data_IF_511905959616
#
_entry.id   IF_511905959616
#
_cell.length_a   1.000
_cell.length_b   1.000
_cell.length_c   1.000
_cell.angle_alpha   90.00
_cell.angle_beta   90.00
_cell.angle_gamma   90.00
#
_symmetry.space_group_name_H-M   'P 1'
#
loop_
_entity.id
_entity.type
_entity.pdbx_description
1 polymer ?
#
# COMPACT_ATOMS: atom_id res chain seq x y z
N UNK A 1 19.81 18.02 0.36
CA UNK A 1 20.48 16.56 -0.41
C UNK A 1 20.06 16.61 -1.65
N UNK A 2 20.42 16.86 -2.77
CA UNK A 2 19.83 17.05 -3.59
C UNK A 2 19.30 15.92 -4.23
N UNK A 3 17.78 15.44 -4.73
CA UNK A 3 17.63 14.07 -5.11
C UNK A 3 17.80 13.90 -6.25
N UNK A 4 18.58 13.46 -7.05
CA UNK A 4 18.78 13.03 -8.19
C UNK A 4 17.49 11.94 -8.83
N UNK A 5 17.36 12.60 -9.92
CA UNK A 5 15.78 11.80 -10.58
C UNK A 5 16.77 10.08 -10.91
N UNK A 6 17.93 10.38 -11.33
CA UNK A 6 18.57 9.30 -11.57
C UNK A 6 18.36 7.90 -10.34
N UNK A 7 18.42 8.64 -9.57
CA UNK A 7 18.53 7.50 -8.47
C UNK A 7 16.93 7.10 -8.00
N UNK A 8 16.14 8.12 -8.07
CA UNK A 8 14.44 7.84 -7.76
C UNK A 8 14.30 6.44 -8.12
N UNK A 9 14.00 5.72 -9.05
CA UNK A 9 13.97 4.75 -9.52
C UNK A 9 14.17 3.25 -7.72
N UNK A 10 15.36 3.58 -6.93
CA UNK A 10 15.58 2.88 -6.22
C UNK A 10 15.10 3.37 -4.83
N UNK A 11 14.21 4.01 -4.63
CA UNK A 11 13.25 4.56 -3.71
C UNK A 11 11.90 4.37 -4.17
N UNK A 12 11.12 3.73 -2.72
CA UNK A 12 9.98 3.25 -2.81
C UNK A 12 9.00 3.72 -1.92
N UNK A 13 7.32 3.80 -1.98
CA UNK A 13 6.75 4.60 -0.96
C UNK A 13 5.94 3.49 -1.02
N UNK A 14 5.00 2.65 0.28
CA UNK A 14 4.17 1.84 0.58
C UNK A 14 3.12 1.82 1.58
N UNK A 15 1.69 1.77 1.30
CA UNK A 15 0.87 2.33 2.29
C UNK A 15 0.23 0.80 2.87
N UNK A 16 0.00 0.88 4.28
CA UNK A 16 0.02 0.08 5.14
C UNK A 16 -1.53 0.70 5.54
N UNK A 17 -2.69 -0.14 4.81
CA UNK A 17 -4.23 0.28 4.87
C UNK A 17 -4.27 -0.83 5.87
N UNK A 18 -5.68 0.13 6.29
CA UNK A 18 -6.11 -0.58 7.92
C UNK A 18 -7.88 -0.40 7.43
N UNK A 19 -8.60 -1.57 7.54
CA UNK A 19 -10.10 -1.24 7.83
C UNK A 19 -10.35 -1.41 9.32
N UNK A 20 -11.08 -0.51 10.08
CA UNK A 20 -11.52 -1.30 11.68
C UNK A 20 -11.99 -2.65 11.61
N UNK A 21 -12.74 -3.11 10.69
CA UNK A 21 -13.64 -3.86 10.79
C UNK A 21 -12.77 -5.16 10.21
N UNK A 22 -12.29 -5.60 9.10
CA UNK A 22 -11.47 -5.77 8.07
C UNK A 22 -9.82 -6.37 8.36
N UNK A 23 -9.43 -5.48 8.92
CA UNK A 23 -8.09 -5.78 9.32
C UNK A 23 -6.96 -4.78 7.91
N UNK A 24 -5.47 -5.59 7.75
CA UNK A 24 -4.89 -5.00 7.13
C UNK A 24 -4.71 -5.80 5.78
N UNK A 25 -4.82 -4.60 4.67
CA UNK A 25 -4.87 -5.14 3.35
C UNK A 25 -3.46 -5.61 2.78
N UNK A 26 -4.02 -6.97 2.12
CA UNK A 26 -2.25 -7.61 1.31
C UNK A 26 -3.54 -7.72 -0.18
N UNK A 27 -2.71 -7.69 -1.06
CA UNK A 27 -2.48 -7.98 -2.26
C UNK A 27 -1.98 -8.97 -2.70
N UNK A 28 -2.33 -9.92 -3.44
CA UNK A 28 -2.06 -11.33 -4.19
C UNK A 28 -1.65 -10.84 -5.84
N UNK A 29 -0.11 -11.23 -5.48
CA UNK A 29 0.82 -10.83 -7.19
C UNK A 29 -0.04 -11.72 -8.17
N UNK A 30 -0.38 -11.13 -9.56
CA UNK A 30 -1.07 -11.95 -10.39
C UNK A 30 0.17 -13.07 -10.76
N UNK A 31 -0.61 -14.26 -10.96
CA UNK A 31 -0.20 -15.50 -11.86
C UNK A 31 0.75 -15.50 -12.80
N UNK A 32 0.29 -14.41 -13.92
CA UNK A 32 1.34 -14.61 -14.34
C UNK A 32 2.51 -13.58 -14.25
N UNK A 33 3.19 -13.64 -12.97
CA UNK A 33 4.17 -13.22 -12.41
C UNK A 33 4.90 -14.42 -11.62
N UNK A 34 6.05 -15.68 -12.77
CA UNK A 34 6.45 -16.68 -11.73
C UNK A 34 7.19 -16.19 -10.45
N UNK A 35 7.99 -15.61 -10.34
CA UNK A 35 8.91 -14.74 -9.53
C UNK A 35 7.71 -14.64 -8.24
N UNK A 36 6.63 -14.19 -8.11
CA UNK A 36 5.59 -13.90 -7.08
C UNK A 36 4.64 -14.98 -6.90
N UNK A 37 4.43 -15.62 -7.66
CA UNK A 37 3.53 -16.33 -7.90
C UNK A 37 2.90 -16.55 -6.40
N UNK A 38 1.96 -16.40 -6.47
CA UNK A 38 0.62 -16.62 -4.81
C UNK A 38 1.64 -15.62 -3.83
N UNK A 39 2.25 -14.81 -3.76
CA UNK A 39 2.79 -14.08 -2.72
C UNK A 39 1.81 -12.68 -2.50
N UNK A 40 1.91 -12.67 -1.32
CA UNK A 40 1.34 -11.29 -1.18
C UNK A 40 2.03 -9.89 -0.47
N UNK A 41 1.36 -8.48 -1.02
CA UNK A 41 2.29 -7.68 -1.06
C UNK A 41 1.53 -6.25 -0.42
N UNK A 42 2.39 -5.54 -0.06
CA UNK A 42 1.01 -4.35 0.10
C UNK A 42 1.17 -3.37 -0.74
N UNK A 43 -0.05 -2.24 -1.12
CA UNK A 43 -0.09 -1.55 -2.18
C UNK A 43 1.15 -0.64 -1.94
N UNK A 44 2.11 -0.33 -2.97
CA UNK A 44 2.96 0.36 -3.10
C UNK A 44 3.98 0.43 -3.92
N UNK A 45 5.16 0.97 -4.70
CA UNK A 45 5.82 0.61 -5.78
C UNK A 45 7.13 1.98 -5.77
N UNK A 46 7.65 1.65 -6.90
CA UNK A 46 8.56 3.25 -7.33
C UNK A 46 7.88 3.68 -6.97
N UNK A 47 9.58 5.49 -6.78
CA UNK A 47 8.91 6.44 -7.53
C UNK A 47 9.08 6.66 -8.83
N UNK A 48 8.68 7.59 -9.70
CA UNK A 48 8.74 7.66 -10.90
C UNK A 48 8.54 9.27 -11.06
N UNK A 49 9.10 9.81 -12.55
CA UNK A 49 9.27 10.66 -12.63
C UNK A 49 8.17 12.12 -12.30
N UNK A 50 7.03 11.63 -13.05
CA UNK A 50 6.16 12.52 -12.11
C UNK A 50 5.31 12.79 -10.64
N UNK A 51 5.92 11.91 -10.17
CA UNK A 51 5.59 11.88 -8.62
C UNK A 51 6.79 13.27 -7.69
N UNK A 52 7.80 14.08 -8.71
CA UNK A 52 8.32 14.95 -8.44
C UNK A 52 7.62 16.38 -8.87
N UNK A 53 6.79 16.50 -9.45
CA UNK A 53 6.52 17.40 -10.44
C UNK A 53 5.79 18.31 -9.15
N UNK A 54 6.57 19.35 -9.68
CA UNK A 54 5.99 20.95 -8.59
C UNK A 54 6.75 20.87 -7.05
N UNK A 55 7.14 19.78 -6.94
CA UNK A 55 7.68 19.61 -5.30
C UNK A 55 9.16 19.42 -5.00
N UNK A 56 9.54 19.92 -3.90
CA UNK A 56 10.74 20.03 -3.53
C UNK A 56 10.77 19.20 -1.89
N UNK A 57 9.64 18.84 -1.18
CA UNK A 57 10.00 18.08 -0.29
C UNK A 57 9.83 16.93 -0.62
N UNK A 58 10.74 16.38 0.02
CA UNK A 58 10.84 14.89 -0.04
C UNK A 58 9.50 13.81 0.07
N UNK A 59 9.50 14.50 1.39
CA UNK A 59 7.95 13.52 1.85
C UNK A 59 6.87 13.63 1.39
N UNK A 60 6.33 14.44 0.68
CA UNK A 60 5.56 15.20 -0.41
C UNK A 60 5.35 14.11 -1.60
N UNK A 61 6.77 14.40 -2.33
CA UNK A 61 7.03 13.33 -3.68
C UNK A 61 6.71 11.35 -3.04
N UNK A 62 7.27 11.25 -1.84
CA UNK A 62 6.88 9.68 -1.04
C UNK A 62 5.90 9.45 -1.14
N UNK A 63 4.70 10.71 -0.42
CA UNK A 63 3.18 10.84 -0.08
C UNK A 63 2.29 10.28 -1.54
N UNK A 64 2.73 11.36 -2.47
CA UNK A 64 2.66 10.80 -3.55
C UNK A 64 2.55 10.16 -4.53
N UNK A 65 3.70 9.45 -4.51
CA UNK A 65 3.98 8.04 -5.13
C UNK A 65 3.21 6.91 -4.62
N UNK A 66 3.07 6.96 -2.61
CA UNK A 66 2.02 6.10 -2.21
C UNK A 66 0.62 6.16 -2.55
N UNK A 67 0.16 7.49 -2.92
CA UNK A 67 -1.53 7.34 -3.34
C UNK A 67 -1.29 6.94 -4.79
N UNK A 68 -0.48 6.98 -5.85
CA UNK A 68 -0.83 6.98 -7.01
C UNK A 68 -1.02 5.53 -6.97
N UNK A 69 -0.28 4.40 -6.22
CA UNK A 69 -0.04 2.97 -6.27
C UNK A 69 -0.71 2.49 -5.82
N UNK A 70 -1.26 3.21 -4.68
CA UNK A 70 -2.37 2.43 -4.01
C UNK A 70 -3.81 2.85 -5.13
N UNK A 71 -4.19 4.08 -5.70
CA UNK A 71 -5.35 4.16 -6.26
C UNK A 71 -4.86 2.83 -7.81
N UNK A 72 -3.74 2.90 -8.13
CA UNK A 72 -3.54 2.17 -9.70
C UNK A 72 -3.78 0.84 -9.34
N UNK A 73 -3.28 0.23 -8.28
CA UNK A 73 -3.39 -1.51 -7.41
C UNK A 73 -4.44 -1.24 -7.08
N UNK A 74 -5.28 -0.84 -6.26
CA UNK A 74 -6.60 -0.79 -5.45
C UNK A 74 -7.96 -0.17 -5.68
N UNK A 75 -7.77 0.89 -6.46
CA UNK A 75 -8.65 1.90 -6.96
C UNK A 75 -9.32 2.53 -5.85
N UNK A 76 -8.65 2.51 -4.73
CA UNK A 76 -8.49 3.58 -3.32
C UNK A 76 -8.39 5.45 -3.58
N UNK A 77 -8.96 6.19 -4.20
CA UNK A 77 -8.56 7.16 -4.66
C UNK A 77 -7.84 8.22 -2.72
N UNK A 78 -7.00 8.38 -2.72
CA UNK A 78 -6.81 9.78 -1.78
C UNK A 78 -5.65 10.73 -2.11
N UNK A 79 -5.82 10.57 -3.70
CA UNK A 79 -4.76 11.96 -4.20
C UNK A 79 -5.10 13.30 -4.20
N UNK A 80 -6.52 13.17 -3.75
CA UNK A 80 -7.09 14.74 -3.59
C UNK A 80 -7.47 15.05 -1.86
N UNK A 81 -6.81 13.79 -1.00
CA UNK A 81 -6.61 13.92 0.29
C UNK A 81 -5.54 13.35 1.07
N UNK A 82 -3.98 13.48 0.41
CA UNK A 82 -3.14 13.35 0.91
C UNK A 82 -2.82 13.31 2.10
N UNK A 83 -3.21 13.71 3.26
CA UNK A 83 -3.21 14.45 4.33
C UNK A 83 -3.47 13.23 5.45
N UNK A 84 -4.45 12.45 4.94
CA UNK A 84 -4.63 10.66 5.61
C UNK A 84 -3.62 9.91 5.45
N UNK A 85 -2.68 10.20 4.37
CA UNK A 85 -1.51 9.20 4.83
C UNK A 85 -0.32 9.72 5.30
N UNK A 86 -0.55 9.08 6.67
CA UNK A 86 -0.02 9.92 7.86
C UNK A 86 1.88 8.52 7.59
N UNK A 87 2.71 9.43 7.97
CA UNK A 87 4.17 8.77 7.84
C UNK A 87 4.40 7.86 8.92
N UNK A 88 4.83 7.11 7.99
CA UNK A 88 5.32 5.95 9.42
C UNK A 88 6.89 6.28 9.27
N UNK A 89 6.93 6.35 10.78
CA UNK A 89 8.86 6.72 10.94
C UNK A 89 9.31 5.65 11.79
N UNK A 90 10.33 4.96 11.45
CA UNK A 90 11.26 4.11 12.16
C UNK A 90 12.55 3.58 11.73
N UNK A 91 13.41 4.06 12.60
CA UNK A 91 15.27 4.20 11.96
C UNK A 91 15.64 2.64 11.74
N UNK A 92 15.04 1.52 12.42
CA UNK A 92 15.50 0.51 11.19
C UNK A 92 14.95 -0.10 10.11
N UNK A 93 14.25 0.72 9.34
CA UNK A 93 13.89 0.64 8.18
C UNK A 93 14.19 1.69 7.12
N UNK A 94 15.44 1.39 6.51
CA UNK A 94 15.82 1.90 5.96
C UNK A 94 15.85 3.23 4.99
N UNK A 95 15.89 4.30 4.39
CA UNK A 95 15.47 5.14 4.10
C UNK A 95 14.77 5.68 2.85
N UNK A 96 15.53 4.20 1.58
CA UNK A 96 14.88 4.24 0.49
C UNK A 96 13.48 3.83 0.45
N UNK A 97 12.88 3.45 1.44
CA UNK A 97 11.74 2.86 1.67
C UNK A 97 11.00 3.52 2.53
N UNK A 98 9.89 3.98 1.96
CA UNK A 98 8.80 5.10 3.31
C UNK A 98 7.78 4.32 3.47
N UNK A 99 7.15 4.30 4.21
CA UNK A 99 5.69 3.90 4.68
C UNK A 99 4.95 4.72 5.11
N UNK A 100 3.57 4.45 4.79
CA UNK A 100 2.41 5.25 5.11
C UNK A 100 1.16 4.46 5.25
N UNK A 101 0.65 5.11 6.91
CA UNK A 101 -0.79 4.25 7.20
C UNK A 101 -1.81 5.46 6.54
N UNK A 102 -2.68 4.44 6.50
CA UNK A 102 -3.91 5.00 5.86
C UNK A 102 -4.85 4.19 6.77
N UNK A 103 -5.53 4.63 7.49
CA UNK A 103 -6.99 3.62 7.67
C UNK A 103 -8.70 4.53 6.76
N UNK A 104 -9.25 3.08 6.81
CA UNK A 104 -10.05 3.60 5.84
C UNK A 104 -11.17 2.77 5.99
N UNK A 105 -12.18 3.17 6.10
CA UNK A 105 -13.79 3.05 6.42
C UNK A 105 -15.19 2.29 4.96
N UNK A 106 -15.97 1.77 5.07
CA UNK A 106 -17.26 1.39 4.33
C UNK A 106 -16.91 2.38 3.37
N UNK A 107 -17.49 3.78 3.49
CA UNK A 107 -17.50 4.45 2.62
C UNK A 107 -16.46 4.62 1.46
N UNK A 108 -15.23 4.84 1.79
CA UNK A 108 -14.00 4.49 0.60
C UNK A 108 -13.83 3.66 -0.51
N UNK A 109 -14.25 2.29 0.53
CA UNK A 109 -14.77 1.14 -0.22
C UNK A 109 -15.72 1.25 -1.46
N UNK A 110 -16.97 2.33 -0.77
CA UNK A 110 -18.13 2.09 -1.76
C UNK A 110 -18.18 3.27 -2.77
N UNK A 111 -17.31 4.12 -2.77
CA UNK A 111 -16.68 5.51 -3.83
C UNK A 111 -16.32 4.59 -4.80
N UNK A 112 -15.59 3.49 -4.38
CA UNK A 112 -14.73 2.78 -5.78
C UNK A 112 -15.88 2.13 -6.67
N UNK A 113 -16.78 1.80 -6.37
CA UNK A 113 -18.01 1.05 -7.20
C UNK A 113 -18.86 2.39 -7.67
N UNK A 114 -19.01 3.69 -7.14
CA UNK A 114 -19.47 4.44 -7.64
C UNK A 114 -19.13 5.20 -9.49
N UNK A 115 -17.51 5.16 -8.75
CA UNK A 115 -16.26 5.35 -9.76
C UNK A 115 -16.97 5.01 -11.34
N UNK A 116 -16.89 5.67 -12.42
CA UNK A 116 -17.04 5.23 -13.99
C UNK A 116 -16.06 3.67 -14.29
N UNK A 117 -15.33 3.32 -14.18
CA UNK A 117 -13.90 2.54 -14.66
C UNK A 117 -14.94 1.34 -14.91
N UNK A 118 -13.76 0.86 -15.71
CA UNK A 118 -13.89 -0.94 -16.28
C UNK A 118 -14.51 -2.05 -15.12
N UNK A 119 -15.88 -2.58 -15.35
CA UNK A 119 -16.26 -3.17 -14.34
C UNK A 119 -15.27 -4.64 -14.12
N UNK A 120 -14.24 -4.81 -14.89
CA UNK A 120 -13.59 -6.12 -15.47
C UNK A 120 -12.75 -6.31 -14.32
N UNK A 121 -11.85 -5.15 -13.59
CA UNK A 121 -11.43 -5.27 -12.81
C UNK A 121 -11.68 -5.01 -11.15
N UNK A 122 -13.00 -5.27 -11.08
CA UNK A 122 -13.44 -5.61 -9.81
C UNK A 122 -13.50 -6.90 -9.32
N UNK A 123 -12.76 -6.73 -8.06
CA UNK A 123 -12.83 -8.19 -7.20
C UNK A 123 -13.31 -8.27 -6.19
N UNK A 124 -13.84 -8.96 -5.57
CA UNK A 124 -14.78 -9.64 -4.31
C UNK A 124 -13.51 -9.60 -3.11
N UNK A 125 -13.30 -9.54 -1.99
CA UNK A 125 -12.08 -10.30 -1.24
C UNK A 125 -12.17 -11.36 -0.95
N UNK A 126 -11.05 -12.31 -0.81
CA UNK A 126 -10.87 -13.51 -0.66
C UNK A 126 -11.48 -14.05 0.58
N UNK A 127 -11.47 -13.16 1.26
CA UNK A 127 -12.18 -13.27 2.76
C UNK A 127 -13.54 -13.84 2.69
N UNK A 128 -14.04 -13.36 1.91
CA UNK A 128 -15.56 -13.71 1.74
C UNK A 128 -16.31 -12.47 2.95
N UNK A 129 -16.08 -10.98 3.15
CA UNK A 129 -16.24 -9.55 3.62
C UNK A 129 -17.50 -9.22 3.16
N UNK A 130 -17.37 -9.53 2.00
CA UNK A 130 -18.49 -8.64 0.49
C UNK A 130 -17.78 -7.07 0.25
N UNK A 131 -16.59 -6.81 0.90
CA UNK A 131 -15.38 -5.62 0.56
C UNK A 131 -15.17 -5.99 -1.20
N UNK A 132 -15.17 -4.70 -1.75
CA UNK A 132 -15.04 -4.78 -3.55
C UNK A 132 -13.53 -3.58 -3.48
N UNK A 133 -12.60 -4.35 -3.94
CA UNK A 133 -11.60 -3.46 -4.73
C UNK A 133 -12.01 -3.32 -6.11
N UNK A 134 -10.85 -2.47 -6.75
CA UNK A 134 -10.36 -2.24 -8.09
C UNK A 134 -9.04 -2.98 -8.37
N UNK A 135 -8.56 -4.28 -8.84
CA UNK A 135 -7.39 -4.61 -8.87
C UNK A 135 -6.93 -3.98 -10.06
N UNK A 136 -5.41 -3.67 -10.18
CA UNK A 136 -4.79 -3.69 -11.08
C UNK A 136 -4.81 -5.29 -12.21
N UNK A 137 -4.00 -5.02 -13.32
CA UNK A 137 -3.86 -5.93 -13.81
C UNK A 137 -2.55 -7.10 -12.91
N UNK A 138 -1.49 -6.29 -12.42
CA UNK A 138 -0.65 -6.47 -11.72
C UNK A 138 -0.80 -7.71 -10.81
N UNK A 139 -2.09 -7.42 -10.34
CA UNK A 139 -2.85 -8.54 -8.60
C UNK A 139 -4.32 -9.45 -9.37
N UNK A 140 -4.10 -10.77 -8.79
CA UNK A 140 -5.01 -11.63 -8.92
C UNK A 140 -6.24 -11.30 -8.45
N UNK A 141 -6.22 -11.20 -6.27
CA UNK A 141 -7.09 -10.92 -5.58
C UNK A 141 -6.33 -10.23 -4.26
N UNK A 142 -7.39 -9.82 -3.05
CA UNK A 142 -6.66 -9.66 -2.21
C UNK A 142 -7.55 -9.98 -1.03
N UNK A 143 -7.11 -9.65 0.08
CA UNK A 143 -8.02 -9.36 1.55
C UNK A 143 -7.43 -8.87 2.77
N UNK A 144 -7.89 -9.06 3.57
CA UNK A 144 -7.74 -8.37 4.93
C UNK A 144 -7.52 -9.17 5.96
N UNK A 145 -6.39 -8.61 6.69
CA UNK A 145 -5.83 -9.63 7.83
C UNK A 145 -5.78 -8.83 8.74
N UNK A 146 -6.63 -9.50 10.22
CA UNK A 146 -7.36 -9.01 10.99
C UNK A 146 -6.42 -8.27 12.10
N UNK A 147 -5.21 -9.75 12.20
CA UNK A 147 -4.05 -9.78 12.78
C UNK A 147 -2.55 -9.19 12.38
N UNK A 148 -2.01 -8.06 12.55
CA UNK A 148 -0.99 -7.69 12.14
C UNK A 148 0.23 -8.23 11.75
N UNK A 149 0.88 -9.17 12.43
CA UNK A 149 1.94 -10.21 12.79
C UNK A 149 1.43 -11.35 11.67
N UNK A 150 0.38 -11.76 11.54
CA UNK A 150 -0.08 -12.37 10.34
C UNK A 150 0.06 -12.18 8.74
N UNK A 151 -0.25 -10.98 8.76
CA UNK A 151 -0.40 -9.83 7.89
C UNK A 151 0.90 -9.41 8.03
N UNK A 152 1.74 -9.47 8.65
CA UNK A 152 3.69 -9.30 8.12
C UNK A 152 3.98 -10.50 7.80
N UNK A 153 3.59 -11.89 8.07
CA UNK A 153 3.91 -13.23 7.74
C UNK A 153 4.00 -13.13 6.31
N UNK A 154 2.14 -12.80 6.09
CA UNK A 154 1.80 -13.16 4.39
C UNK A 154 2.91 -12.57 3.18
N UNK A 155 3.24 -11.27 4.01
CA UNK A 155 4.29 -10.78 2.94
C UNK A 155 5.85 -10.63 3.20
N UNK A 156 6.19 -11.44 3.58
CA UNK A 156 7.64 -11.60 4.23
C UNK A 156 8.50 -11.82 2.79
N UNK A 157 7.85 -12.17 1.94
CA UNK A 157 8.99 -11.95 0.70
C UNK A 157 8.35 -10.74 -0.31
N UNK A 158 8.17 -9.71 0.21
CA UNK A 158 8.17 -8.84 -0.70
C UNK A 158 8.82 -7.91 -0.30
N UNK A 159 9.37 -7.18 -1.00
CA UNK A 159 10.50 -5.77 -0.92
C UNK A 159 11.79 -6.30 0.20
N UNK A 160 11.94 -7.47 -0.18
CA UNK A 160 13.19 -8.51 0.36
C UNK A 160 13.01 -8.25 1.80
N UNK A 161 11.53 -9.04 2.42
CA UNK A 161 10.90 -8.81 3.99
C UNK A 161 10.83 -7.42 4.69
N UNK A 162 11.28 -6.10 3.84
CA UNK A 162 11.16 -4.88 4.79
C UNK A 162 9.81 -4.28 4.77
N UNK A 163 8.74 -4.86 3.98
CA UNK A 163 7.17 -4.62 3.97
C UNK A 163 6.90 -5.43 5.33
N UNK A 164 7.30 -6.62 5.62
CA UNK A 164 6.98 -7.54 6.73
C UNK A 164 7.47 -6.48 7.77
N UNK A 165 8.90 -6.28 7.77
CA UNK A 165 9.21 -5.84 9.14
C UNK A 165 8.96 -4.25 9.39
N UNK A 166 8.37 -3.52 8.80
CA UNK A 166 7.36 -2.78 8.68
C UNK A 166 6.48 -2.79 9.73
N UNK A 167 5.70 -3.87 9.13
CA UNK A 167 3.85 -4.49 9.95
C UNK A 167 5.04 -5.02 11.18
N UNK A 168 5.47 -5.71 11.61
CA UNK A 168 6.16 -6.24 12.86
C UNK A 168 6.34 -4.66 13.48
N UNK A 169 6.80 -3.54 12.99
CA UNK A 169 7.61 -2.68 13.92
C UNK A 169 6.32 -1.84 14.45
N UNK A 170 5.30 -1.85 13.47
CA UNK A 170 4.43 -0.56 13.73
C UNK A 170 3.44 -1.65 14.84
N UNK A 171 3.37 -3.12 14.79
CA UNK A 171 2.64 -3.52 16.03
C UNK A 171 3.27 -3.10 17.53
N UNK A 172 5.00 -3.12 17.50
CA UNK A 172 5.11 -2.70 18.90
C UNK A 172 4.75 -1.18 19.08
N UNK A 173 4.68 -0.74 18.47
CA UNK A 173 4.55 0.89 18.58
C UNK A 173 2.94 1.00 18.98
N UNK A 174 2.10 0.40 18.57
CA UNK A 174 0.57 0.24 18.87
C UNK A 174 0.46 -0.31 20.12
N UNK A 175 1.51 -1.52 20.78
CA UNK A 175 1.50 -2.22 21.94
C UNK A 175 2.40 -1.30 23.32
N UNK A 176 2.84 -0.12 22.95
CA UNK A 176 4.16 0.22 23.61
C UNK A 176 3.00 1.57 24.20
N UNK A 177 1.77 2.09 23.58
CA UNK A 177 0.84 3.05 24.23
C UNK A 177 -0.55 2.77 24.89
N UNK A 178 -0.01 1.02 25.40
CA UNK A 178 -1.70 0.34 26.30
C UNK A 178 -0.57 0.60 27.70
#
# INVERSE_FOLDING_TARGET
>A
MAFELHNARNFKAFVIVKHSKYGYLVLKSASNKPKKLGQYELPGGRLEENDFVGESDQTEIFQRAAARELFEETGIDVRYNMQRLIRFEDTRIPRKWQFFCLEINDDDLSNILKSHYDKNYIKESSSGEGSILRLSSEHDSFMFIKDLKEAAKSIQRHSQGVCSKALILLDNQETSIE
#
